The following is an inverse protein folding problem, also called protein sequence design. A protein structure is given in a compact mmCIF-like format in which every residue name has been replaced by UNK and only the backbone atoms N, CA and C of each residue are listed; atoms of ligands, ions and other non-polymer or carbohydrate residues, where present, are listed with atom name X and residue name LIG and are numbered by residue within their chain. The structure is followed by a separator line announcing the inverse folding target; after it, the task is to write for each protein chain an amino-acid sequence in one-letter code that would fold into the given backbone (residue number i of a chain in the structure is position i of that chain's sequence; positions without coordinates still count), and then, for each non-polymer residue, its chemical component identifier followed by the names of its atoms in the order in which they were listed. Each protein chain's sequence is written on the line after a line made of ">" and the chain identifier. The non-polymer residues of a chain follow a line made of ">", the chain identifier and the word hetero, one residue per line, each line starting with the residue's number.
data_IF_417725307719
#
_entry.id   IF_417725307719
#
_cell.length_a   1.000
_cell.length_b   1.000
_cell.length_c   1.000
_cell.angle_alpha   90.00
_cell.angle_beta   90.00
_cell.angle_gamma   90.00
#
_symmetry.space_group_name_H-M   'P 1'
#
loop_
_entity.id
_entity.type
_entity.pdbx_description
1 polymer ?
#
# COMPACT_ATOMS: atom_id res chain seq x y z
N UNK A 1 -36.00 21.33 -29.64
CA UNK A 1 -36.69 20.27 -28.61
C UNK A 1 -35.68 18.82 -28.41
N UNK A 2 -34.84 19.33 -26.82
CA UNK A 2 -33.71 18.02 -26.58
C UNK A 2 -34.36 17.32 -25.36
N UNK A 3 -34.82 15.93 -25.65
CA UNK A 3 -34.62 15.06 -24.49
C UNK A 3 -34.26 13.85 -25.72
N UNK A 4 -33.22 12.96 -24.58
CA UNK A 4 -33.42 12.72 -23.50
C UNK A 4 -32.12 11.51 -23.39
N UNK A 5 -31.01 11.98 -22.73
CA UNK A 5 -29.53 10.88 -22.64
C UNK A 5 -28.95 11.43 -20.69
N UNK A 6 -29.85 10.23 -20.08
CA UNK A 6 -29.46 9.99 -19.21
C UNK A 6 -30.34 9.21 -18.11
N UNK A 7 -29.57 8.38 -18.15
CA UNK A 7 -28.86 7.96 -16.71
C UNK A 7 -28.39 6.28 -16.62
N UNK A 8 -27.30 6.49 -16.87
CA UNK A 8 -26.41 5.27 -16.36
C UNK A 8 -26.27 5.45 -14.84
N UNK A 9 -26.75 4.40 -14.18
CA UNK A 9 -26.93 4.43 -12.73
C UNK A 9 -25.57 3.59 -12.42
N UNK A 10 -24.08 4.64 -12.32
CA UNK A 10 -23.10 4.21 -12.09
C UNK A 10 -23.47 4.36 -10.71
N UNK A 11 -23.34 2.75 -9.45
CA UNK A 11 -23.34 2.99 -8.27
C UNK A 11 -21.43 2.49 -8.22
N UNK A 12 -21.32 3.87 -8.38
CA UNK A 12 -19.78 3.91 -7.83
C UNK A 12 -19.74 3.27 -5.80
N UNK A 13 -19.90 2.23 -5.72
CA UNK A 13 -19.07 1.71 -4.54
C UNK A 13 -17.83 2.09 -4.62
N UNK A 14 -17.84 2.81 -3.56
CA UNK A 14 -16.40 3.07 -3.23
C UNK A 14 -16.04 2.52 -2.25
N UNK A 15 -15.05 1.06 -2.75
CA UNK A 15 -15.11 -0.02 -1.60
C UNK A 15 -13.65 1.34 -1.33
N UNK A 16 -13.58 1.51 -0.40
CA UNK A 16 -12.68 2.24 0.74
C UNK A 16 -11.74 0.79 0.84
N UNK A 17 -10.64 0.90 0.67
CA UNK A 17 -9.06 -0.33 1.45
C UNK A 17 -8.66 -0.10 2.57
N UNK A 18 -8.63 -0.64 3.34
CA UNK A 18 -7.77 -0.78 5.36
C UNK A 18 -9.02 -0.11 6.16
N UNK A 19 -8.77 -0.25 7.14
CA UNK A 19 -9.18 0.20 7.97
C UNK A 19 -8.28 -0.22 9.35
N UNK A 20 -8.11 0.75 10.78
CA UNK A 20 -7.09 0.54 12.36
C UNK A 20 -5.95 -0.55 11.65
N UNK A 21 -6.14 -1.61 11.58
CA UNK A 21 -5.39 -2.99 11.06
C UNK A 21 -4.62 -2.56 10.68
N UNK A 22 -4.81 -1.84 9.30
CA UNK A 22 -3.77 -1.30 8.23
C UNK A 22 -2.12 -1.11 8.91
N UNK A 23 -2.70 -0.37 9.78
CA UNK A 23 -1.41 0.68 10.29
C UNK A 23 -0.68 -0.69 10.94
N UNK A 24 -1.07 -0.98 11.97
CA UNK A 24 -0.50 -2.60 12.39
C UNK A 24 -0.17 -3.46 11.08
N UNK A 25 -0.79 -3.86 10.17
CA UNK A 25 -0.28 -4.68 8.90
C UNK A 25 1.39 -4.10 8.63
N UNK A 26 1.52 -2.71 8.33
CA UNK A 26 2.32 -2.16 7.95
C UNK A 26 3.65 -1.66 8.56
N UNK A 27 3.25 -1.76 10.37
CA UNK A 27 3.98 -1.71 11.61
C UNK A 27 4.78 -3.30 11.00
N UNK A 28 4.22 -3.98 11.31
CA UNK A 28 4.74 -5.40 11.44
C UNK A 28 4.80 -5.85 10.25
N UNK A 29 4.95 -5.16 9.42
CA UNK A 29 5.92 -5.72 7.70
C UNK A 29 7.17 -4.54 7.43
N UNK A 30 7.20 -3.70 8.71
CA UNK A 30 8.25 -3.11 7.86
C UNK A 30 9.20 -3.74 8.90
N UNK A 31 9.11 -3.82 10.44
CA UNK A 31 9.73 -4.77 11.20
C UNK A 31 9.96 -6.17 10.33
N UNK A 32 9.09 -7.22 9.97
CA UNK A 32 10.02 -8.12 9.70
C UNK A 32 10.26 -8.18 8.14
N UNK A 33 10.32 -7.11 6.95
CA UNK A 33 11.73 -6.97 6.35
C UNK A 33 12.93 -6.88 6.72
N UNK A 34 12.96 -6.08 7.41
CA UNK A 34 14.10 -5.58 8.44
C UNK A 34 14.99 -6.99 8.99
N UNK A 35 14.31 -7.27 9.62
CA UNK A 35 14.71 -8.37 10.98
C UNK A 35 15.08 -9.76 9.60
N UNK A 36 14.07 -9.84 8.40
CA UNK A 36 14.54 -10.68 6.90
C UNK A 36 15.74 -10.62 6.59
N UNK A 37 15.56 -9.12 6.23
CA UNK A 37 16.82 -8.78 5.44
C UNK A 37 18.11 -8.95 6.27
N UNK A 38 17.99 -8.54 7.51
CA UNK A 38 19.33 -8.68 8.22
C UNK A 38 19.64 -9.86 8.41
N UNK A 39 18.78 -11.12 9.00
CA UNK A 39 19.16 -12.56 8.76
C UNK A 39 20.22 -13.19 7.76
N UNK A 40 19.17 -12.80 6.57
CA UNK A 40 19.93 -13.58 5.58
C UNK A 40 21.07 -12.40 4.66
N UNK A 41 21.42 -11.45 5.80
CA UNK A 41 22.30 -10.87 5.24
C UNK A 41 24.32 -11.07 4.66
N UNK A 42 24.40 -12.06 5.43
CA UNK A 42 25.91 -12.96 4.86
C UNK A 42 25.25 -14.54 4.21
N UNK A 43 24.22 -14.81 3.92
CA UNK A 43 23.41 -16.07 3.37
C UNK A 43 23.98 -15.60 1.72
N UNK A 44 24.16 -16.64 0.84
CA UNK A 44 24.41 -16.42 -0.63
C UNK A 44 23.16 -16.64 -1.55
N UNK A 45 21.84 -15.77 -0.46
CA UNK A 45 20.72 -15.59 -1.32
C UNK A 45 20.30 -14.47 -2.36
N UNK A 46 19.91 -14.63 -3.38
CA UNK A 46 18.88 -13.48 -3.63
C UNK A 46 17.92 -13.20 -3.25
N UNK A 47 17.18 -12.15 -2.62
CA UNK A 47 16.09 -11.51 -2.13
C UNK A 47 15.00 -11.23 -3.09
N UNK A 48 14.17 -11.26 -3.41
CA UNK A 48 12.89 -10.99 -4.22
C UNK A 48 11.90 -10.25 -3.25
N UNK A 49 11.58 -9.05 -3.47
CA UNK A 49 10.08 -8.35 -2.70
C UNK A 49 9.04 -8.71 -3.76
N UNK A 50 7.85 -9.18 -3.47
CA UNK A 50 7.10 -9.43 -4.53
C UNK A 50 5.50 -8.79 -3.87
N UNK A 51 5.17 -7.53 -4.15
CA UNK A 51 3.58 -7.16 -3.97
C UNK A 51 2.82 -7.26 -4.85
N UNK A 52 2.10 -8.15 -4.95
CA UNK A 52 0.80 -8.81 -5.88
C UNK A 52 -0.12 -7.30 -5.34
N UNK A 53 -0.06 -6.56 -4.83
CA UNK A 53 -1.23 -5.17 -4.95
C UNK A 53 -0.46 -3.87 -3.95
N UNK A 54 0.43 -3.79 -4.83
CA UNK A 54 1.41 -2.67 -4.51
C UNK A 54 0.77 -1.18 -3.94
N UNK A 55 -0.84 -0.83 -4.56
CA UNK A 55 -1.48 0.13 -4.52
C UNK A 55 -0.40 1.98 -5.27
N UNK A 56 -0.70 2.83 -4.51
CA UNK A 56 0.05 4.05 -5.01
C UNK A 56 0.93 4.24 -4.23
N UNK A 57 1.47 2.80 -3.12
CA UNK A 57 2.77 3.20 -2.09
C UNK A 57 2.30 3.84 -1.03
N UNK A 58 0.85 4.48 -1.07
CA UNK A 58 0.87 5.59 0.50
C UNK A 58 -0.48 4.32 0.82
N UNK A 59 -0.98 4.64 2.03
CA UNK A 59 -2.44 4.61 2.39
C UNK A 59 -2.72 5.76 3.43
N UNK A 60 -4.20 6.06 3.23
CA UNK A 60 -4.82 7.16 3.62
C UNK A 60 -6.34 6.82 3.87
N UNK A 61 -5.69 6.65 5.72
CA UNK A 61 -6.76 6.38 6.34
C UNK A 61 -8.44 7.30 6.67
N UNK A 62 -9.67 6.84 6.55
CA UNK A 62 -10.56 7.66 6.03
C UNK A 62 -11.29 7.87 7.15
N UNK A 63 -11.73 9.21 7.00
CA UNK A 63 -12.09 9.74 8.82
C UNK A 63 -13.63 9.20 9.17
N UNK A 64 -14.06 8.14 7.91
CA UNK A 64 -15.35 7.42 8.34
C UNK A 64 -14.80 6.31 9.58
N UNK A 65 -14.18 5.71 9.39
CA UNK A 65 -13.38 4.43 10.09
C UNK A 65 -12.34 4.70 11.21
N UNK A 66 -12.50 5.66 11.73
CA UNK A 66 -11.13 6.03 12.46
C UNK A 66 -11.88 6.39 13.75
N UNK A 67 -13.13 6.85 13.99
CA UNK A 67 -13.98 7.49 14.44
C UNK A 67 -13.95 6.48 15.91
N UNK A 68 -13.87 5.99 15.77
CA UNK A 68 -14.80 4.56 16.87
C UNK A 68 -13.64 3.71 18.12
N UNK A 69 -12.63 3.68 17.93
CA UNK A 69 -11.66 2.72 19.02
C UNK A 69 -10.06 2.81 18.57
N UNK A 70 -9.48 4.00 17.76
CA UNK A 70 -8.05 4.02 16.90
C UNK A 70 -7.27 5.50 17.11
N UNK A 71 -8.49 6.21 17.45
CA UNK A 71 -7.94 7.52 17.30
C UNK A 71 -7.93 8.40 16.23
N UNK A 72 -7.63 10.18 15.97
CA UNK A 72 -7.86 10.26 14.68
C UNK A 72 -6.09 10.16 14.35
N UNK A 73 -6.25 9.18 12.96
CA UNK A 73 -5.28 9.21 12.46
C UNK A 73 -4.80 10.30 11.30
N UNK A 74 -4.15 11.34 11.55
CA UNK A 74 -4.02 12.50 10.47
C UNK A 74 -3.26 12.47 9.51
N UNK A 75 -2.41 11.04 9.55
CA UNK A 75 -1.05 10.80 8.28
C UNK A 75 -1.29 10.20 7.34
N UNK A 76 -0.23 10.29 6.10
CA UNK A 76 -0.64 9.68 5.05
C UNK A 76 0.78 8.57 5.80
N UNK A 77 0.08 7.53 5.82
CA UNK A 77 1.25 6.30 6.08
C UNK A 77 2.11 5.77 4.72
N UNK A 78 3.49 5.28 4.78
CA UNK A 78 3.95 4.08 3.68
C UNK A 78 2.95 3.17 3.79
N UNK A 79 2.60 2.60 2.43
CA UNK A 79 2.40 1.28 1.95
C UNK A 79 3.13 0.43 1.98
N UNK A 80 3.18 -0.59 1.71
CA UNK A 80 4.50 -2.05 1.75
C UNK A 80 4.98 -1.68 0.46
N UNK A 81 4.71 -0.82 -0.32
CA UNK A 81 5.96 -1.07 -1.94
C UNK A 81 6.94 -0.35 -1.53
N UNK A 82 6.33 1.26 -0.44
CA UNK A 82 7.15 2.13 -0.24
C UNK A 82 8.13 1.85 1.16
N UNK A 83 7.61 0.58 1.49
CA UNK A 83 8.51 0.48 2.84
C UNK A 83 9.28 -0.83 2.60
N UNK A 84 9.33 -1.63 1.39
CA UNK A 84 10.13 -2.22 0.57
C UNK A 84 11.47 -1.49 -0.07
N UNK A 85 10.66 -0.58 -0.89
CA UNK A 85 11.68 0.39 -1.17
C UNK A 85 12.59 0.92 -0.14
N UNK A 86 12.20 1.15 1.11
CA UNK A 86 12.67 1.85 2.30
C UNK A 86 13.88 0.81 3.00
N UNK A 87 14.50 -0.18 2.69
CA UNK A 87 14.65 -1.09 3.60
C UNK A 87 16.33 -0.64 3.38
N UNK A 88 17.93 -0.56 4.24
CA UNK A 88 18.61 0.29 3.93
C UNK A 88 20.29 -0.83 4.37
N UNK A 89 20.00 -0.93 5.30
CA UNK A 89 21.06 -2.71 5.76
C UNK A 89 21.17 -3.66 4.99
N UNK A 90 20.46 -4.35 4.64
CA UNK A 90 20.40 -5.30 3.16
C UNK A 90 18.64 -5.11 2.27
N UNK A 91 19.20 -4.28 1.39
CA UNK A 91 17.99 -3.87 0.33
C UNK A 91 17.80 -5.45 -0.72
N UNK A 92 16.44 -5.40 -0.63
CA UNK A 92 16.20 -6.63 -2.02
C UNK A 92 17.06 -6.36 -3.13
N UNK A 93 17.42 -7.67 -3.65
CA UNK A 93 18.33 -7.69 -4.82
C UNK A 93 17.16 -7.30 -5.97
N UNK A 94 15.95 -7.29 -5.86
CA UNK A 94 14.79 -7.37 -6.93
C UNK A 94 13.89 -6.88 -6.53
N UNK A 95 12.83 -6.04 -6.84
CA UNK A 95 11.23 -5.72 -6.21
C UNK A 95 10.56 -5.60 -7.20
N UNK A 96 9.37 -6.59 -7.49
CA UNK A 96 8.36 -6.69 -8.31
C UNK A 96 7.04 -6.28 -7.59
N UNK A 97 6.37 -5.23 -8.28
CA UNK A 97 5.35 -4.35 -7.60
C UNK A 97 3.80 -4.43 -8.82
N UNK A 98 3.22 -4.89 -8.46
CA UNK A 98 1.90 -5.14 -9.84
C UNK A 98 0.73 -4.26 -9.12
N UNK A 99 0.14 -3.64 -9.79
CA UNK A 99 -1.15 -2.86 -9.66
C UNK A 99 -1.73 -2.82 -10.41
N UNK A 100 -3.01 -3.14 -10.78
CA UNK A 100 -4.36 -3.18 -12.02
C UNK A 100 -4.37 -2.30 -12.26
N UNK A 101 -4.27 -0.74 -11.53
CA UNK A 101 -5.14 0.42 -12.12
C UNK A 101 -4.08 1.41 -12.37
N UNK A 102 -3.89 2.02 -13.37
CA UNK A 102 -2.89 3.18 -14.09
C UNK A 102 -2.43 3.80 -13.28
N UNK A 103 -3.74 4.54 -12.65
CA UNK A 103 -3.64 6.01 -11.74
C UNK A 103 -2.47 5.61 -10.58
N UNK A 104 -2.93 4.16 -9.72
CA UNK A 104 -1.72 4.13 -8.63
C UNK A 104 -0.54 3.30 -8.96
N UNK A 105 -0.30 2.59 -10.20
CA UNK A 105 0.78 2.26 -10.73
C UNK A 105 1.71 3.90 -10.82
N UNK A 106 1.38 4.91 -11.62
CA UNK A 106 2.24 6.07 -11.55
C UNK A 106 2.45 6.88 -10.64
N UNK A 107 1.69 6.25 -9.28
CA UNK A 107 2.24 7.17 -8.04
C UNK A 107 3.34 6.66 -7.49
N UNK A 108 3.77 5.14 -7.83
CA UNK A 108 5.05 4.00 -7.50
C UNK A 108 6.02 4.77 -8.47
N UNK A 109 5.96 5.44 -9.38
CA UNK A 109 7.03 5.68 -9.99
C UNK A 109 7.61 7.13 -10.15
N UNK A 110 7.19 7.76 -9.07
CA UNK A 110 7.67 9.46 -8.64
C UNK A 110 7.97 9.08 -6.95
#
# INVERSE_FOLDING_TARGET
>A
MARDADRRDKHLTSTHFGGPWTTEKLEILERYLDAYTTALKEQPFRLTYVDAFAGSGYWRPNSIYHRDDYGDFEGVLKGSARIALGIQDKPFDDLVFIEKYPRRYKSLQT
#
